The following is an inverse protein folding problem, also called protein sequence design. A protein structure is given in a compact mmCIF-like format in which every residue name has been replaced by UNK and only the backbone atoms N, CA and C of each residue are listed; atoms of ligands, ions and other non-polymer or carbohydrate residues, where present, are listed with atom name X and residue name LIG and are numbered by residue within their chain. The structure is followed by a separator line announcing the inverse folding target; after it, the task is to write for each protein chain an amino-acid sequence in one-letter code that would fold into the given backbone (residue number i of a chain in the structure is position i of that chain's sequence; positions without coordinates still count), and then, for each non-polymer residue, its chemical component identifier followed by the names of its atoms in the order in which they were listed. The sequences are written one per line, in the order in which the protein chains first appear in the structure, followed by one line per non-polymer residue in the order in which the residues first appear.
data_IF_032685171910
#
_entry.id   IF_032685171910
#
_cell.length_a   1.000
_cell.length_b   1.000
_cell.length_c   1.000
_cell.angle_alpha   90.00
_cell.angle_beta   90.00
_cell.angle_gamma   90.00
#
_symmetry.space_group_name_H-M   'P 1'
#
loop_
_entity.id
_entity.type
_entity.pdbx_description
1 polymer ?
#
# COMPACT_ATOMS: atom_id res chain seq x y z
N UNK A 1 -27.86 -18.36 42.11
CA UNK A 1 -27.71 -16.76 41.40
C UNK A 1 -26.26 -16.39 41.05
N UNK A 2 -25.37 -16.55 40.50
CA UNK A 2 -24.58 -16.09 39.91
C UNK A 2 -23.36 -16.15 38.92
N UNK A 3 -23.72 -16.06 37.83
CA UNK A 3 -22.80 -15.96 36.65
C UNK A 3 -23.12 -15.66 35.20
N UNK A 4 -23.00 -14.42 35.22
CA UNK A 4 -23.00 -13.98 33.85
C UNK A 4 -22.29 -12.43 33.90
N UNK A 5 -21.14 -12.58 33.52
CA UNK A 5 -20.52 -11.68 33.25
C UNK A 5 -18.63 -12.49 33.17
N UNK A 6 -18.56 -12.71 31.80
CA UNK A 6 -17.18 -13.21 31.30
C UNK A 6 -17.13 -13.13 29.55
N UNK A 7 -18.08 -12.78 29.01
CA UNK A 7 -17.88 -12.92 27.47
C UNK A 7 -17.79 -11.94 26.98
N UNK A 8 -17.61 -10.68 27.03
CA UNK A 8 -17.07 -9.93 26.84
C UNK A 8 -16.00 -9.18 26.16
N UNK A 9 -14.96 -9.79 26.50
CA UNK A 9 -13.49 -9.57 26.32
C UNK A 9 -12.55 -10.13 25.48
N UNK A 10 -12.97 -11.37 25.06
CA UNK A 10 -11.99 -12.59 24.23
C UNK A 10 -12.39 -11.56 22.58
N UNK A 11 -13.46 -11.16 22.27
CA UNK A 11 -14.21 -10.71 20.63
C UNK A 11 -13.52 -9.64 20.04
N UNK A 12 -12.86 -8.75 21.14
CA UNK A 12 -12.20 -7.29 20.54
C UNK A 12 -10.87 -8.00 20.06
N UNK A 13 -10.14 -8.83 20.30
CA UNK A 13 -9.12 -9.27 19.29
C UNK A 13 -9.01 -10.36 18.40
N UNK A 14 -10.14 -10.95 17.85
CA UNK A 14 -10.13 -11.10 16.68
C UNK A 14 -10.22 -10.85 15.60
N UNK A 15 -10.45 -9.47 15.42
CA UNK A 15 -10.97 -9.01 14.12
C UNK A 15 -9.78 -8.12 13.57
N UNK A 16 -9.06 -7.75 14.08
CA UNK A 16 -7.58 -7.55 13.50
C UNK A 16 -6.57 -8.50 12.87
N UNK A 17 -6.85 -9.54 13.10
CA UNK A 17 -6.26 -10.58 12.53
C UNK A 17 -6.59 -11.18 11.05
N UNK A 18 -7.61 -10.67 10.82
CA UNK A 18 -8.12 -11.18 9.39
C UNK A 18 -7.67 -10.06 7.69
N UNK A 19 -6.99 -9.23 8.33
CA UNK A 19 -6.70 -7.98 7.23
C UNK A 19 -5.29 -7.91 6.74
N UNK A 20 -3.97 -9.20 7.63
CA UNK A 20 -3.12 -9.20 7.33
C UNK A 20 -2.30 -10.42 6.64
N UNK A 21 -3.10 -11.14 5.87
CA UNK A 21 -2.38 -12.26 5.45
C UNK A 21 -2.50 -12.23 3.94
N UNK A 22 -2.11 -10.68 3.21
CA UNK A 22 -1.49 -10.81 1.45
C UNK A 22 -0.41 -10.14 1.56
N UNK A 23 0.47 -10.56 3.04
CA UNK A 23 1.94 -10.40 2.41
C UNK A 23 2.35 -10.46 4.07
N UNK A 24 2.14 -12.63 3.36
CA UNK A 24 2.94 -13.70 4.21
C UNK A 24 4.10 -13.73 3.09
N UNK A 25 5.48 -13.11 2.61
CA UNK A 25 6.28 -13.97 2.13
C UNK A 25 7.32 -14.24 3.17
N UNK A 26 7.13 -15.58 3.40
CA UNK A 26 7.95 -16.90 4.11
C UNK A 26 9.19 -17.45 2.93
N UNK A 27 10.28 -16.71 3.39
CA UNK A 27 11.63 -17.05 2.60
C UNK A 27 11.40 -18.50 2.23
N UNK A 28 10.85 -19.34 1.61
CA UNK A 28 10.88 -20.45 1.31
C UNK A 28 10.83 -20.47 -0.10
N UNK A 29 12.00 -20.68 -1.04
CA UNK A 29 12.82 -21.29 -2.31
C UNK A 29 11.42 -20.30 -2.58
N UNK A 30 12.16 -18.68 -3.18
CA UNK A 30 11.68 -18.03 -3.95
C UNK A 30 10.77 -19.04 -5.45
N UNK A 31 10.01 -18.71 -5.74
CA UNK A 31 9.62 -20.09 -6.64
C UNK A 31 10.32 -18.93 -8.16
N UNK A 32 10.85 -19.61 -9.14
CA UNK A 32 11.64 -18.94 -10.01
C UNK A 32 10.64 -18.05 -11.11
N UNK A 33 9.65 -17.64 -11.08
CA UNK A 33 8.66 -16.93 -12.04
C UNK A 33 9.84 -16.14 -13.35
N UNK A 34 11.12 -16.53 -13.48
CA UNK A 34 11.62 -16.33 -14.48
C UNK A 34 10.92 -16.53 -15.85
N UNK A 35 10.13 -17.54 -16.30
CA UNK A 35 9.70 -17.62 -17.48
C UNK A 35 8.48 -16.49 -17.80
N UNK A 36 8.10 -16.00 -17.01
CA UNK A 36 6.17 -15.11 -17.15
C UNK A 36 7.06 -13.38 -17.23
N UNK A 37 8.16 -12.95 -16.45
CA UNK A 37 8.72 -11.57 -16.73
C UNK A 37 9.32 -11.30 -18.29
N UNK A 38 8.49 -10.22 -18.28
CA UNK A 38 9.46 -9.66 -19.76
C UNK A 38 9.23 -8.22 -19.55
N UNK A 39 10.91 -8.27 -19.40
CA UNK A 39 11.21 -6.46 -19.20
C UNK A 39 10.69 -5.54 -19.97
N UNK A 40 10.81 -4.35 -19.56
CA UNK A 40 10.25 -3.25 -20.07
C UNK A 40 8.25 -3.32 -20.42
N UNK A 41 7.85 -3.96 -20.16
CA UNK A 41 6.28 -3.81 -20.25
C UNK A 41 5.94 -3.35 -19.27
N UNK A 42 4.92 -2.13 -19.77
CA UNK A 42 4.32 -1.62 -19.19
C UNK A 42 3.15 -2.17 -18.21
N UNK A 43 2.98 -1.63 -17.25
CA UNK A 43 1.72 -1.98 -16.37
C UNK A 43 0.52 -0.95 -15.95
N UNK A 44 -0.75 -1.38 -15.23
CA UNK A 44 -1.95 -0.51 -15.16
C UNK A 44 -1.71 -0.75 -12.94
N UNK A 45 -2.17 0.26 -12.41
CA UNK A 45 -2.59 0.22 -11.42
C UNK A 45 -4.13 0.97 -10.81
N UNK A 46 -4.72 0.04 -10.27
CA UNK A 46 -6.15 -0.07 -9.65
C UNK A 46 -6.30 0.38 -8.81
N UNK A 47 -6.63 1.45 -7.94
CA UNK A 47 -6.50 1.17 -6.52
C UNK A 47 -7.71 1.77 -5.91
N UNK A 48 -8.47 0.82 -5.09
CA UNK A 48 -9.68 1.28 -4.58
C UNK A 48 -9.64 1.35 -3.49
N UNK A 49 -10.35 2.97 -2.91
CA UNK A 49 -10.18 3.19 -1.67
C UNK A 49 -11.32 3.08 -0.93
N UNK A 50 -11.44 2.56 0.40
CA UNK A 50 -12.91 1.80 0.82
C UNK A 50 -12.76 2.18 2.01
N UNK A 51 -13.88 1.74 3.01
CA UNK A 51 -13.93 2.31 4.55
C UNK A 51 -14.64 0.89 4.89
N UNK A 52 -14.21 -0.14 5.89
CA UNK A 52 -14.68 -1.15 6.66
C UNK A 52 -15.79 -0.59 7.72
N UNK A 53 -17.11 -0.77 7.54
CA UNK A 53 -17.60 -0.53 9.17
C UNK A 53 -17.19 -2.03 10.20
N UNK A 54 -17.96 -2.28 11.09
CA UNK A 54 -18.06 -2.54 12.03
C UNK A 54 -18.27 -4.27 11.86
N UNK A 55 -19.26 -4.57 10.89
CA UNK A 55 -19.42 -5.75 10.56
C UNK A 55 -18.41 -5.78 9.17
N UNK A 56 -17.94 -5.03 9.08
CA UNK A 56 -16.30 -5.49 8.00
C UNK A 56 -17.00 -5.83 5.98
N UNK A 57 -18.25 -4.84 6.59
CA UNK A 57 -19.43 -4.54 4.89
C UNK A 57 -18.01 -3.17 4.66
N UNK A 58 -17.86 -3.33 2.97
CA UNK A 58 -16.70 -2.20 2.77
C UNK A 58 -18.07 -1.12 1.42
N UNK A 59 -17.66 -0.04 1.75
CA UNK A 59 -18.51 0.89 1.25
C UNK A 59 -16.94 1.86 0.47
N UNK A 60 -17.05 1.94 -0.98
CA UNK A 60 -16.31 3.07 -1.78
C UNK A 60 -16.19 4.49 -0.71
N UNK A 61 -14.94 5.13 -0.88
CA UNK A 61 -14.58 6.44 -0.88
C UNK A 61 -14.54 7.35 -2.04
N UNK A 62 -15.46 8.10 -2.64
CA UNK A 62 -15.16 8.90 -3.49
C UNK A 62 -14.24 10.09 -3.12
N UNK A 63 -13.70 10.57 -4.05
CA UNK A 63 -12.83 11.93 -3.84
C UNK A 63 -11.94 12.13 -2.70
N UNK A 64 -10.96 11.23 -2.27
CA UNK A 64 -9.81 10.70 -1.80
C UNK A 64 -8.63 10.93 -2.88
N UNK A 65 -8.07 12.27 -2.41
CA UNK A 65 -6.79 12.86 -3.19
C UNK A 65 -5.72 11.78 -2.68
N UNK A 66 -4.97 11.15 -3.99
CA UNK A 66 -3.90 10.31 -3.68
C UNK A 66 -2.24 11.03 -4.85
N UNK A 67 -1.39 11.17 -4.59
CA UNK A 67 -0.11 10.93 -5.04
C UNK A 67 0.96 10.15 -5.68
N UNK A 68 0.86 9.46 -6.80
CA UNK A 68 1.66 8.08 -6.84
C UNK A 68 3.13 8.71 -7.30
N UNK A 69 4.06 7.58 -6.09
CA UNK A 69 5.28 8.33 -6.75
C UNK A 69 6.08 7.11 -7.09
N UNK A 70 7.14 6.94 -8.55
CA UNK A 70 7.88 6.00 -8.30
C UNK A 70 9.08 6.49 -8.00
N UNK A 71 9.31 5.19 -6.75
CA UNK A 71 10.74 5.57 -5.91
C UNK A 71 11.68 4.19 -6.13
N UNK A 72 11.55 3.08 -7.34
CA UNK A 72 12.39 2.76 -7.29
C UNK A 72 12.26 1.91 -8.96
N UNK A 73 13.38 1.55 -9.88
CA UNK A 73 13.26 0.74 -10.69
C UNK A 73 13.55 -0.48 -10.25
N UNK A 74 13.27 -1.49 -11.48
CA UNK A 74 13.39 -3.11 -11.75
C UNK A 74 15.04 -3.12 -12.32
N UNK A 75 15.91 -3.85 -11.78
CA UNK A 75 16.93 -4.56 -12.44
C UNK A 75 16.61 -6.05 -12.27
N UNK A 76 16.92 -6.68 -13.57
CA UNK A 76 16.73 -8.16 -14.28
C UNK A 76 18.00 -8.87 -14.32
N UNK A 77 18.29 -9.84 -13.61
CA UNK A 77 19.72 -10.60 -13.89
C UNK A 77 18.94 -12.15 -13.83
N UNK A 78 18.02 -12.50 -14.28
CA UNK A 78 17.02 -13.72 -14.15
C UNK A 78 16.57 -13.62 -12.85
N UNK A 79 16.60 -12.92 -11.72
CA UNK A 79 15.35 -12.57 -11.27
C UNK A 79 15.07 -10.42 -11.32
N UNK A 80 13.73 -10.89 -10.28
CA UNK A 80 13.58 -9.51 -10.38
C UNK A 80 13.81 -9.03 -9.26
N UNK A 81 14.71 -7.59 -9.21
CA UNK A 81 14.90 -6.76 -8.12
C UNK A 81 14.24 -5.20 -8.34
N UNK A 82 14.13 -5.03 -7.25
CA UNK A 82 13.47 -3.63 -6.87
C UNK A 82 14.29 -2.78 -6.40
N UNK A 83 14.94 -1.82 -7.05
CA UNK A 83 16.12 -0.42 -7.18
C UNK A 83 16.04 0.38 -6.39
N UNK A 84 16.02 0.98 -4.92
CA UNK A 84 15.87 2.27 -5.00
C UNK A 84 16.37 3.39 -5.83
N UNK A 85 15.23 4.20 -5.87
CA UNK A 85 15.86 5.54 -7.24
C UNK A 85 16.91 6.14 -6.27
N UNK A 86 17.88 6.75 -7.69
CA UNK A 86 18.82 7.47 -6.49
C UNK A 86 18.63 8.89 -5.97
N UNK A 87 17.93 9.66 -6.35
CA UNK A 87 17.30 10.60 -5.44
C UNK A 87 16.71 10.47 -4.28
N UNK A 88 16.75 8.93 -4.08
CA UNK A 88 16.34 8.85 -2.95
C UNK A 88 17.10 8.22 -1.86
N UNK A 89 18.43 7.66 -2.49
CA UNK A 89 19.31 7.09 -1.76
C UNK A 89 19.68 7.23 -0.11
N UNK A 90 19.68 8.68 0.55
CA UNK A 90 19.74 8.75 1.29
C UNK A 90 18.64 7.96 2.62
N UNK A 91 17.53 6.99 2.15
CA UNK A 91 16.48 6.21 2.86
C UNK A 91 17.48 5.42 3.39
N UNK A 92 18.11 4.35 2.51
CA UNK A 92 19.15 2.94 2.60
C UNK A 92 18.22 2.39 2.26
N UNK A 93 17.30 2.53 1.47
CA UNK A 93 16.02 1.21 1.62
C UNK A 93 16.86 0.37 0.89
N UNK A 94 16.65 -1.32 1.16
CA UNK A 94 16.85 -2.11 0.36
C UNK A 94 15.94 -2.82 -0.04
N UNK A 95 14.69 -3.18 -0.91
CA UNK A 95 13.88 -3.67 -1.11
C UNK A 95 13.82 -5.07 -0.86
N UNK A 96 14.65 -5.65 -1.56
CA UNK A 96 14.90 -7.49 -1.40
C UNK A 96 15.18 -7.85 0.15
N UNK A 97 15.28 -6.84 1.23
CA UNK A 97 15.81 -6.97 2.44
C UNK A 97 14.42 -7.38 3.73
N UNK A 98 13.49 -6.79 2.93
CA UNK A 98 12.44 -6.34 3.60
C UNK A 98 11.26 -7.50 3.35
N UNK A 99 10.94 -8.24 4.69
CA UNK A 99 10.52 -9.80 4.72
C UNK A 99 9.15 -9.63 5.50
N UNK A 100 9.26 -8.18 6.48
CA UNK A 100 7.44 -8.19 7.10
C UNK A 100 6.90 -7.16 6.80
N UNK A 101 5.68 -7.12 6.94
CA UNK A 101 4.72 -6.15 6.72
C UNK A 101 5.21 -4.52 7.34
N UNK A 102 5.56 -4.60 8.79
CA UNK A 102 5.64 -3.57 9.61
C UNK A 102 6.56 -3.01 8.45
N UNK A 103 8.09 -3.53 8.02
CA UNK A 103 9.39 -2.80 7.36
C UNK A 103 8.23 -2.32 6.01
N UNK A 104 7.61 -3.18 5.34
CA UNK A 104 7.01 -2.25 4.24
C UNK A 104 6.96 -0.91 4.65
N UNK A 105 5.63 -1.31 5.86
CA UNK A 105 4.91 -0.04 6.39
C UNK A 105 6.33 1.19 6.56
N UNK A 106 7.26 0.64 7.48
CA UNK A 106 8.36 1.54 7.54
C UNK A 106 8.96 2.27 6.78
N UNK A 107 9.60 1.42 5.40
CA UNK A 107 9.74 1.94 4.43
C UNK A 107 8.66 3.11 3.64
N UNK A 108 7.71 2.72 3.51
CA UNK A 108 6.74 3.52 2.84
C UNK A 108 6.41 5.07 4.11
N UNK A 109 6.42 5.03 4.86
CA UNK A 109 6.63 6.28 5.91
C UNK A 109 7.90 7.23 5.73
N UNK A 110 8.77 6.26 5.77
CA UNK A 110 10.40 7.24 5.77
C UNK A 110 9.81 8.15 4.73
N UNK A 111 9.96 7.02 2.93
CA UNK A 111 9.95 7.91 2.01
C UNK A 111 8.75 8.85 1.61
N UNK A 112 7.56 8.72 2.33
CA UNK A 112 6.51 9.62 2.29
C UNK A 112 7.39 10.83 3.23
N UNK A 113 7.95 11.11 4.31
CA UNK A 113 8.41 11.49 4.99
C UNK A 113 9.67 12.28 4.54
N UNK A 114 10.27 11.94 3.69
CA UNK A 114 11.22 12.16 2.75
C UNK A 114 10.46 13.57 1.87
N UNK A 115 9.70 12.98 1.24
CA UNK A 115 9.30 13.87 -0.41
C UNK A 115 8.33 14.92 0.46
N UNK A 116 7.48 14.79 1.71
CA UNK A 116 6.78 15.87 1.98
C UNK A 116 7.84 16.70 2.91
N UNK A 117 8.24 16.54 2.90
CA UNK A 117 9.36 17.43 3.52
C UNK A 117 10.32 18.43 2.47
N UNK A 118 10.65 18.18 1.52
CA UNK A 118 10.65 18.39 0.59
C UNK A 118 12.12 18.39 0.19
N UNK A 119 13.09 17.13 0.90
CA UNK A 119 14.37 17.21 0.82
C UNK A 119 14.56 16.53 -0.33
N UNK A 120 13.78 16.17 -1.28
CA UNK A 120 14.21 15.24 -2.37
C UNK A 120 13.20 15.40 -3.65
N UNK A 121 13.19 15.68 -5.07
CA UNK A 121 12.39 16.20 -5.49
C UNK A 121 12.14 15.08 -6.71
N UNK A 122 11.03 14.84 -6.06
CA UNK A 122 10.55 13.08 -7.02
C UNK A 122 9.09 13.68 -7.82
N UNK A 123 9.36 13.24 -9.01
CA UNK A 123 7.81 13.69 -9.70
C UNK A 123 6.83 12.75 -9.21
N UNK A 124 5.49 13.21 -8.89
CA UNK A 124 4.12 12.31 -8.59
C UNK A 124 3.31 12.54 -9.36
N UNK A 125 2.40 11.88 -9.46
CA UNK A 125 0.79 11.81 -10.39
C UNK A 125 0.01 11.79 -9.28
N UNK A 126 -0.61 12.83 -9.13
CA UNK A 126 -2.04 13.07 -8.65
C UNK A 126 -3.47 12.64 -9.15
N UNK A 127 -3.99 11.83 -8.41
CA UNK A 127 -5.02 11.16 -8.78
C UNK A 127 -6.36 11.62 -7.67
N UNK A 128 -7.37 11.59 -7.90
CA UNK A 128 -8.77 11.62 -7.04
C UNK A 128 -9.88 10.67 -7.50
N UNK A 129 -9.91 9.56 -6.07
CA UNK A 129 -11.09 8.31 -6.48
C UNK A 129 -12.69 8.66 -7.10
N UNK A 130 -12.74 7.98 -7.82
CA UNK A 130 -14.20 8.03 -8.50
C UNK A 130 -15.49 7.62 -7.80
N UNK A 131 -16.48 7.64 -8.29
CA UNK A 131 -17.73 7.78 -7.37
C UNK A 131 -17.80 5.86 -6.52
N UNK A 132 -17.10 4.72 -7.11
CA UNK A 132 -16.83 3.87 -7.12
C UNK A 132 -15.47 3.60 -5.90
N UNK A 133 -14.76 4.84 -5.73
CA UNK A 133 -13.96 4.65 -4.95
C UNK A 133 -12.59 4.53 -5.75
N UNK A 134 -12.38 4.42 -6.72
CA UNK A 134 -11.45 3.80 -8.04
C UNK A 134 -10.20 5.10 -8.00
N UNK A 135 -9.09 5.11 -8.45
CA UNK A 135 -8.38 5.46 -8.95
C UNK A 135 -7.86 4.51 -10.10
N UNK A 136 -7.38 4.64 -11.49
CA UNK A 136 -6.60 3.88 -12.26
C UNK A 136 -5.82 4.73 -12.81
N UNK A 137 -4.20 4.11 -12.86
CA UNK A 137 -3.35 4.67 -13.72
C UNK A 137 -2.69 3.50 -14.60
N UNK A 138 -2.35 4.21 -16.13
CA UNK A 138 -2.31 2.82 -17.32
C UNK A 138 -0.90 3.67 -17.51
N UNK A 139 0.40 2.77 -18.43
CA UNK A 139 0.70 2.92 -18.97
C UNK A 139 2.38 3.07 -17.73
N UNK A 140 2.07 2.53 -16.40
CA UNK A 140 3.38 2.68 -15.67
C UNK A 140 4.45 2.20 -16.16
N UNK A 141 5.46 2.64 -16.25
CA UNK A 141 7.09 1.68 -16.29
C UNK A 141 6.76 0.75 -15.04
N UNK A 142 7.63 -0.32 -15.36
CA UNK A 142 7.86 -1.37 -14.53
C UNK A 142 9.16 -0.22 -12.84
N UNK A 143 8.49 -0.89 -11.77
CA UNK A 143 9.22 -0.15 -10.73
C UNK A 143 8.55 -0.63 -9.08
N UNK A 144 9.10 0.22 -8.44
CA UNK A 144 8.16 0.52 -6.92
C UNK A 144 7.90 1.66 -6.89
N UNK A 145 5.73 1.74 -6.51
CA UNK A 145 5.14 3.02 -6.58
C UNK A 145 5.50 3.01 -5.06
N UNK A 146 5.37 4.70 -4.44
CA UNK A 146 4.92 5.42 -3.10
C UNK A 146 3.71 5.66 -4.04
N UNK A 147 2.84 5.07 -2.97
CA UNK A 147 1.03 5.77 -2.82
C UNK A 147 1.26 6.75 -1.46
N UNK A 148 0.81 7.91 -1.21
CA UNK A 148 0.25 8.59 -0.08
C UNK A 148 -0.94 9.48 -0.49
N UNK A 149 -1.67 9.57 0.56
CA UNK A 149 -2.63 11.03 0.90
C UNK A 149 -1.88 12.35 0.71
N UNK A 150 -1.92 13.02 -0.44
CA UNK A 150 -2.09 14.60 -0.46
C UNK A 150 -3.01 15.73 0.07
N UNK A 151 -4.59 14.90 -0.19
CA UNK A 151 -5.50 15.74 -0.04
C UNK A 151 -6.00 16.28 1.65
N UNK A 152 -6.17 16.85 2.54
CA UNK A 152 -6.44 16.94 3.79
C UNK A 152 -7.34 17.24 3.90
N UNK A 153 -8.28 15.59 3.71
CA UNK A 153 -9.86 15.43 4.06
C UNK A 153 -9.50 15.02 5.43
N UNK A 154 -9.36 15.63 6.62
CA UNK A 154 -9.62 15.51 7.68
C UNK A 154 -10.28 14.32 7.92
N UNK A 155 -11.35 13.91 7.64
CA UNK A 155 -12.02 12.78 7.72
C UNK A 155 -11.68 11.07 7.52
N UNK A 156 -10.81 11.11 6.55
CA UNK A 156 -10.82 9.93 6.20
C UNK A 156 -8.56 10.22 6.13
N UNK A 157 -8.11 8.88 6.33
CA UNK A 157 -6.54 8.86 6.55
C UNK A 157 -6.43 7.66 5.86
N UNK A 158 -5.48 7.79 4.63
CA UNK A 158 -4.53 6.67 4.22
C UNK A 158 -3.52 6.84 4.45
N UNK A 159 -2.86 5.58 4.99
CA UNK A 159 -1.38 5.10 5.54
C UNK A 159 -0.69 5.29 3.98
N UNK A 160 0.47 5.88 3.82
CA UNK A 160 1.55 5.59 3.10
C UNK A 160 1.72 3.93 2.45
N UNK A 161 1.81 3.61 1.32
CA UNK A 161 2.00 2.03 1.05
C UNK A 161 2.87 2.21 -0.45
N UNK A 162 3.87 0.90 -0.32
CA UNK A 162 4.77 0.75 -1.80
C UNK A 162 3.76 -0.68 -2.43
N UNK A 163 3.87 -0.82 -3.34
CA UNK A 163 3.29 -1.57 -4.79
C UNK A 163 4.15 -1.15 -5.60
N UNK A 164 4.23 -2.49 -6.15
CA UNK A 164 5.25 -3.06 -7.22
C UNK A 164 4.70 -3.05 -8.75
N UNK A 165 4.61 -2.52 -9.48
CA UNK A 165 4.52 -2.41 -10.91
C UNK A 165 5.44 -3.77 -11.77
N UNK A 166 5.52 -4.81 -12.02
CA UNK A 166 4.57 -5.50 -12.09
C UNK A 166 4.66 -6.25 -10.60
N UNK A 167 3.25 -6.83 -10.00
CA UNK A 167 3.51 -7.37 -9.36
C UNK A 167 3.67 -8.94 -8.93
N UNK A 168 4.52 -9.96 -8.19
CA UNK A 168 4.73 -11.14 -7.94
C UNK A 168 3.51 -11.63 -7.04
N UNK A 169 2.79 -12.75 -8.39
CA UNK A 169 1.48 -13.68 -7.75
C UNK A 169 1.93 -14.85 -7.48
N UNK A 170 2.14 -15.72 -6.47
CA UNK A 170 2.33 -16.91 -6.60
C UNK A 170 1.86 -17.97 -7.13
N UNK A 171 0.20 -17.73 -7.46
CA UNK A 171 -0.30 -18.66 -8.19
C UNK A 171 -0.64 -18.16 -10.18
N UNK A 172 -0.16 -16.89 -10.35
CA UNK A 172 -1.01 -16.37 -11.24
C UNK A 172 1.32 -15.56 -12.12
N UNK A 173 1.94 -15.45 -11.44
CA UNK A 173 3.00 -14.86 -11.59
C UNK A 173 3.16 -13.65 -11.68
N UNK A 174 3.92 -12.75 -12.74
CA UNK A 174 4.06 -11.46 -12.89
C UNK A 174 2.78 -10.93 -13.20
N UNK A 175 2.43 -9.98 -12.61
CA UNK A 175 1.26 -9.25 -13.08
C UNK A 175 1.47 -7.89 -13.43
N UNK A 176 1.28 -7.15 -14.71
CA UNK A 176 0.95 -6.11 -15.11
C UNK A 176 -0.35 -4.91 -14.88
N UNK A 177 -0.93 -5.79 -14.35
CA UNK A 177 -2.39 -5.15 -14.20
C UNK A 177 -2.90 -5.57 -12.86
N UNK A 178 -1.99 -4.93 -11.34
CA UNK A 178 -2.14 -5.10 -10.81
C UNK A 178 -3.75 -3.71 -9.86
N UNK A 179 -4.65 -4.76 -8.97
CA UNK A 179 -5.40 -3.97 -8.26
C UNK A 179 -5.33 -4.27 -6.76
N UNK A 180 -5.55 -3.29 -6.17
CA UNK A 180 -5.28 -3.11 -4.95
C UNK A 180 -6.12 -2.29 -3.93
N UNK A 181 -6.73 -2.66 -2.79
CA UNK A 181 -7.94 -2.72 -2.46
C UNK A 181 -6.88 -1.54 -1.04
N UNK A 182 -7.16 -0.64 -0.88
CA UNK A 182 -6.78 -0.12 0.61
C UNK A 182 -7.84 0.59 1.82
N UNK A 183 -7.78 0.39 2.81
CA UNK A 183 -8.82 0.20 3.62
C UNK A 183 -8.25 1.38 4.44
N UNK A 184 -9.17 2.72 4.95
CA UNK A 184 -8.86 3.53 5.65
C UNK A 184 -9.57 3.92 6.93
N UNK A 185 -8.18 4.59 7.59
CA UNK A 185 -8.62 4.66 9.21
C UNK A 185 -8.92 5.86 9.13
N UNK A 186 -10.20 5.81 10.33
CA UNK A 186 -11.02 7.03 10.46
C UNK A 186 -10.22 7.79 11.86
N UNK A 187 -9.83 9.20 11.47
CA UNK A 187 -9.65 10.05 12.39
C UNK A 187 -10.81 10.30 13.27
N UNK A 188 -11.02 9.87 14.12
CA UNK A 188 -12.38 10.81 14.99
C UNK A 188 -11.33 11.93 15.70
N UNK A 189 -11.38 13.31 14.91
CA UNK A 189 -11.15 14.62 15.56
C UNK A 189 -12.99 14.39 17.20
N UNK A 190 -12.19 14.12 17.88
CA UNK A 190 -13.11 14.36 19.07
C UNK A 190 -13.13 15.68 19.34
N UNK A 191 -13.82 16.44 18.56
CA UNK A 191 -14.26 18.14 18.88
C UNK A 191 -14.96 18.01 20.44
N UNK A 192 -14.10 17.97 21.23
CA UNK A 192 -14.62 18.33 22.49
C UNK A 192 -15.15 19.84 22.69
N UNK A 193 -16.36 19.81 22.45
CA UNK A 193 -16.88 20.81 23.01
C UNK A 193 -16.64 20.93 24.55
N UNK A 194 -15.47 21.73 25.04
CA UNK A 194 -15.81 22.48 26.21
C UNK A 194 -16.89 23.65 26.27
N UNK A 195 -18.19 23.52 26.84
CA UNK A 195 -18.51 24.84 27.81
C UNK A 195 -18.56 24.77 28.89
#
# INVERSE_FOLDING_TARGET
MKNRRKQGKIFRSLLAVLMLTAMLVTSVLQPVFAGDYVAGTKGNLTLTVQQADEEGNQTPLPGVGLTIYRVGSVNFDGNVHFVLDEALAAAAIDFDSITTADGWYEAAGQLADMISSGSVDVWGLSRTSDAEGNITVTDLAEGMYLVVQTDANSSVMVSPMLISVPFADQEQGWMYDVEYGTVVEYSVHSGGDLY
#
